data_IF_980657909089
#
_entry.id   IF_980657909089
#
_cell.length_a   1.000
_cell.length_b   1.000
_cell.length_c   1.000
_cell.angle_alpha   90.00
_cell.angle_beta   90.00
_cell.angle_gamma   90.00
#
_symmetry.space_group_name_H-M   'P 1'
#
loop_
_entity.id
_entity.type
_entity.pdbx_description
1 polymer ?
#
# COMPACT_ATOMS: atom_id res chain seq x y z
N UNK A 1 -6.51 -7.50 -1.16
CA UNK A 1 -7.11 -6.29 -2.22
C UNK A 1 -8.51 -6.15 -2.06
N UNK A 2 -9.15 -5.46 -2.63
CA UNK A 2 -10.86 -5.17 -1.90
C UNK A 2 -11.87 -6.16 -3.48
N UNK A 3 -12.79 -6.17 -3.03
CA UNK A 3 -14.11 -6.85 -3.84
C UNK A 3 -13.50 -6.18 -5.17
N UNK A 4 -13.56 -4.74 -5.62
CA UNK A 4 -12.98 -4.83 -6.49
C UNK A 4 -12.20 -4.63 -8.00
N UNK A 5 -11.09 -5.68 -7.17
CA UNK A 5 -9.74 -6.10 -7.64
C UNK A 5 -9.86 -7.09 -8.65
N UNK A 6 -10.13 -7.31 -9.93
CA UNK A 6 -10.58 -8.76 -10.74
C UNK A 6 -8.77 -9.39 -11.46
N UNK A 7 -8.49 -10.50 -11.23
CA UNK A 7 -7.18 -10.54 -11.38
C UNK A 7 -7.35 -11.55 -13.16
N UNK A 8 -8.46 -11.12 -13.56
CA UNK A 8 -8.33 -11.31 -15.59
C UNK A 8 -8.17 -10.00 -16.15
N UNK A 9 -8.09 -8.59 -15.05
CA UNK A 9 -7.55 -7.50 -16.00
C UNK A 9 -5.97 -7.73 -15.55
N UNK A 10 -5.04 -7.65 -16.36
CA UNK A 10 -3.96 -7.25 -16.88
C UNK A 10 -3.50 -6.05 -15.99
N UNK A 11 -4.07 -5.37 -16.18
CA UNK A 11 -3.57 -3.68 -15.66
C UNK A 11 -3.89 -3.67 -13.55
N UNK A 12 -4.81 -4.34 -13.23
CA UNK A 12 -4.84 -4.98 -12.26
C UNK A 12 -4.56 -6.05 -11.20
N UNK A 13 -3.91 -7.02 -12.19
CA UNK A 13 -2.77 -7.79 -12.08
C UNK A 13 -1.07 -7.32 -11.57
N UNK A 14 -1.00 -6.51 -12.94
CA UNK A 14 0.29 -5.88 -13.24
C UNK A 14 0.64 -4.86 -11.65
N UNK A 15 -0.35 -4.24 -10.90
CA UNK A 15 -0.49 -3.29 -10.22
C UNK A 15 -0.11 -3.96 -8.48
N UNK A 16 -0.87 -5.22 -8.44
CA UNK A 16 -1.13 -6.00 -6.88
C UNK A 16 0.54 -6.60 -7.52
N UNK A 17 1.37 -7.05 -8.66
CA UNK A 17 2.26 -7.58 -8.62
C UNK A 17 3.22 -6.66 -7.88
N UNK A 18 3.29 -5.37 -8.84
CA UNK A 18 3.92 -4.27 -7.95
C UNK A 18 4.18 -3.71 -6.66
N UNK A 19 2.83 -4.28 -6.07
CA UNK A 19 2.91 -3.98 -4.57
C UNK A 19 3.94 -5.08 -3.84
N UNK A 20 3.25 -6.67 -4.35
CA UNK A 20 3.78 -7.67 -3.65
C UNK A 20 5.35 -7.68 -3.90
N UNK A 21 6.02 -7.15 -5.14
CA UNK A 21 7.64 -7.00 -5.17
C UNK A 21 7.80 -5.96 -4.05
N UNK A 22 7.53 -4.45 -3.89
CA UNK A 22 7.77 -3.56 -3.10
C UNK A 22 8.11 -4.41 -1.74
N UNK A 23 6.84 -4.77 -0.92
CA UNK A 23 6.25 -4.94 -0.01
C UNK A 23 6.99 -6.32 0.25
N UNK A 24 7.77 -7.57 -0.36
CA UNK A 24 8.49 -8.86 0.09
C UNK A 24 7.32 -9.73 0.52
N UNK A 25 5.81 -9.09 0.08
CA UNK A 25 4.70 -10.72 -0.25
C UNK A 25 4.65 -11.38 -1.15
N UNK A 26 4.41 -12.61 -0.82
CA UNK A 26 4.47 -13.47 -2.02
C UNK A 26 3.18 -13.25 -2.78
N UNK A 27 1.58 -13.23 -2.62
CA UNK A 27 0.74 -13.18 -2.81
C UNK A 27 -0.59 -12.28 -2.56
N UNK A 28 -0.99 -10.92 -3.36
CA UNK A 28 -2.04 -10.29 -2.64
C UNK A 28 -3.36 -10.77 -3.19
N UNK A 29 -4.11 -11.07 -1.87
CA UNK A 29 -5.15 -11.90 -1.67
C UNK A 29 -6.81 -11.51 -1.66
N UNK A 30 -7.73 -11.08 -2.04
CA UNK A 30 -8.95 -10.64 -1.77
C UNK A 30 -9.44 -10.60 -0.82
N UNK A 31 -10.46 -9.50 -0.30
CA UNK A 31 -10.76 -9.85 1.06
C UNK A 31 -11.80 -10.85 1.57
N UNK A 32 -12.72 -11.25 0.61
CA UNK A 32 -13.13 -12.49 0.50
C UNK A 32 -12.61 -14.03 0.62
N UNK A 33 -11.10 -14.02 0.39
CA UNK A 33 -10.33 -15.18 0.66
C UNK A 33 -10.18 -15.05 2.41
N UNK A 34 -10.39 -13.92 3.06
CA UNK A 34 -10.32 -13.83 4.09
C UNK A 34 -11.60 -14.09 5.13
N UNK A 35 -12.73 -13.26 4.65
CA UNK A 35 -13.77 -14.24 4.96
C UNK A 35 -14.35 -15.65 4.71
N UNK A 36 -14.10 -16.03 3.65
CA UNK A 36 -14.11 -17.34 3.80
C UNK A 36 -13.05 -18.63 4.09
N UNK A 37 -11.62 -17.68 4.81
CA UNK A 37 -11.08 -18.43 5.85
C UNK A 37 -11.57 -18.38 7.27
N UNK A 38 -12.21 -17.09 7.75
CA UNK A 38 -12.77 -17.11 8.69
C UNK A 38 -14.05 -18.17 9.39
N UNK A 39 -15.13 -18.05 7.94
CA UNK A 39 -16.08 -19.27 7.90
C UNK A 39 -15.87 -20.54 8.04
N UNK A 40 -14.82 -20.73 7.40
CA UNK A 40 -14.53 -22.19 7.30
C UNK A 40 -13.89 -22.84 8.13
N UNK A 41 -12.97 -22.17 9.55
CA UNK A 41 -12.90 -22.71 10.44
C UNK A 41 -14.06 -22.42 11.44
N UNK A 42 -15.03 -21.76 11.28
CA UNK A 42 -16.49 -22.02 12.22
C UNK A 42 -16.41 -20.51 13.30
N UNK A 43 -15.90 -19.62 12.31
CA UNK A 43 -16.32 -18.37 12.92
C UNK A 43 -17.35 -17.69 12.06
N UNK A 44 -18.01 -17.22 13.51
CA UNK A 44 -18.67 -16.23 13.18
C UNK A 44 -18.56 -14.12 12.92
N UNK A 45 -18.79 -14.04 11.62
CA UNK A 45 -18.68 -12.60 11.47
C UNK A 45 -19.35 -11.60 12.02
N UNK A 46 -19.45 -10.81 12.96
CA UNK A 46 -20.40 -10.08 13.36
C UNK A 46 -20.28 -8.27 12.98
N UNK A 47 -19.12 -8.39 12.91
CA UNK A 47 -18.74 -6.88 11.91
C UNK A 47 -17.83 -6.79 10.92
N UNK A 48 -18.13 -6.18 9.80
CA UNK A 48 -16.67 -5.73 8.67
C UNK A 48 -16.56 -4.40 8.13
N UNK A 49 -15.92 -3.79 7.82
CA UNK A 49 -15.91 -2.64 7.39
C UNK A 49 -14.36 -2.43 6.95
N UNK A 50 -14.27 -1.48 5.77
CA UNK A 50 -13.58 -1.26 5.07
C UNK A 50 -13.07 0.52 5.66
N UNK A 51 -11.97 0.37 6.64
CA UNK A 51 -12.06 1.88 7.33
C UNK A 51 -11.14 3.02 6.29
N UNK A 52 -10.61 2.28 5.21
CA UNK A 52 -10.37 3.32 4.48
C UNK A 52 -11.29 3.96 3.49
N UNK A 53 -12.00 3.36 3.30
CA UNK A 53 -13.52 4.09 2.93
C UNK A 53 -14.20 5.05 3.60
N UNK A 54 -13.99 5.05 4.37
CA UNK A 54 -14.41 5.88 5.65
C UNK A 54 -14.14 7.71 5.07
N UNK A 55 -15.21 8.71 4.78
CA UNK A 55 -15.04 9.77 4.41
C UNK A 55 -14.05 10.76 5.34
N UNK A 56 -13.10 10.78 4.78
CA UNK A 56 -11.68 11.76 5.45
C UNK A 56 -11.57 12.74 4.53
N UNK A 57 -11.27 13.89 4.79
CA UNK A 57 -10.76 15.07 4.66
C UNK A 57 -9.33 14.69 3.00
N UNK A 58 -8.56 13.52 3.52
CA UNK A 58 -7.77 13.60 2.50
C UNK A 58 -7.40 11.75 2.44
N UNK A 59 -7.31 11.33 1.02
CA UNK A 59 -7.43 9.96 0.84
C UNK A 59 -6.27 9.18 1.82
N UNK A 60 -6.02 7.67 1.90
CA UNK A 60 -5.04 7.20 2.83
C UNK A 60 -3.47 7.34 2.11
N UNK A 61 -3.52 7.49 1.13
CA UNK A 61 -2.58 7.25 -0.15
C UNK A 61 -1.95 8.72 -0.48
N UNK A 62 -2.53 9.94 0.04
CA UNK A 62 -1.93 11.32 0.24
C UNK A 62 -0.68 11.66 0.43
N UNK A 63 0.05 11.04 1.40
CA UNK A 63 1.38 11.08 1.47
C UNK A 63 2.68 10.38 0.45
N UNK A 64 2.23 9.27 -0.18
CA UNK A 64 2.80 9.08 -1.27
C UNK A 64 2.50 9.64 -2.39
N UNK A 65 1.34 9.74 -2.78
CA UNK A 65 1.31 11.14 -3.85
C UNK A 65 1.95 12.17 -4.16
N UNK A 66 2.43 12.44 -3.01
CA UNK A 66 3.13 13.67 -2.76
C UNK A 66 3.03 15.04 -2.97
N UNK A 67 1.52 15.37 -2.63
CA UNK A 67 1.11 16.25 -3.07
C UNK A 67 1.29 17.11 -1.66
N UNK A 68 1.97 18.10 -1.17
CA UNK A 68 2.23 19.02 -0.24
C UNK A 68 1.17 19.84 0.49
N UNK A 69 0.16 19.90 -0.93
CA UNK A 69 -1.12 21.03 -0.09
C UNK A 69 -1.85 20.48 0.60
N UNK A 70 -2.15 18.91 0.38
CA UNK A 70 -2.56 17.95 1.08
C UNK A 70 -2.02 17.93 2.74
N UNK A 71 -0.70 18.19 3.12
CA UNK A 71 -0.21 17.87 4.13
C UNK A 71 -0.67 18.26 5.70
N UNK A 72 -1.07 17.44 6.59
CA UNK A 72 -1.93 17.91 7.88
C UNK A 72 -1.07 18.49 8.56
N UNK A 73 0.16 18.53 8.29
CA UNK A 73 1.00 18.51 9.44
C UNK A 73 2.73 18.85 9.00
N UNK A 74 3.22 19.72 9.48
CA UNK A 74 4.82 19.87 9.31
C UNK A 74 5.55 18.86 8.89
N UNK A 75 5.62 17.89 9.71
CA UNK A 75 6.19 16.30 9.32
C UNK A 75 5.64 16.03 7.95
N UNK A 76 4.12 15.85 7.63
CA UNK A 76 3.80 15.71 6.19
C UNK A 76 4.59 15.97 5.14
N UNK A 77 4.32 17.75 5.58
CA UNK A 77 4.78 18.78 4.38
C UNK A 77 6.40 17.98 3.71
N UNK A 78 6.91 17.45 4.72
CA UNK A 78 8.45 17.20 4.19
C UNK A 78 8.16 15.20 4.30
N UNK A 79 7.21 14.84 4.39
CA UNK A 79 7.18 13.38 4.12
C UNK A 79 6.26 13.26 2.17
N UNK A 80 5.35 14.59 2.06
CA UNK A 80 4.72 14.60 0.86
C UNK A 80 5.94 15.22 -0.24
N UNK A 81 6.43 16.47 0.49
CA UNK A 81 7.77 16.72 -0.24
C UNK A 81 8.51 15.84 -0.84
N UNK A 82 9.43 14.70 0.23
CA UNK A 82 10.27 13.44 -0.17
C UNK A 82 9.46 12.32 -1.22
N UNK A 83 8.68 12.48 -1.68
CA UNK A 83 7.51 11.56 -2.12
C UNK A 83 7.23 12.02 -3.53
N UNK A 84 7.19 13.61 -3.78
CA UNK A 84 7.27 14.79 -4.83
C UNK A 84 7.98 14.24 -5.89
N UNK A 85 7.66 14.42 -6.99
CA UNK A 85 8.67 14.48 -8.54
C UNK A 85 9.77 14.52 -7.88
N UNK A 86 10.12 16.19 -7.17
CA UNK A 86 11.39 16.76 -7.06
C UNK A 86 12.06 16.00 -6.15
N UNK A 87 11.65 15.58 -4.86
CA UNK A 87 12.05 14.64 -3.98
C UNK A 87 12.45 13.39 -4.07
N UNK A 88 11.63 13.10 -5.01
CA UNK A 88 11.84 11.91 -5.31
C UNK A 88 13.45 11.52 -6.69
N UNK A 89 13.48 12.33 -6.97
CA UNK A 89 14.56 12.80 -7.89
C UNK A 89 15.77 13.26 -6.84
N UNK A 90 15.89 14.26 -5.87
CA UNK A 90 16.72 14.25 -5.19
C UNK A 90 17.24 13.31 -4.54
N UNK A 91 16.03 12.27 -4.45
CA UNK A 91 16.36 10.67 -3.46
C UNK A 91 17.41 9.54 -3.76
N UNK A 92 17.07 9.67 -5.36
CA UNK A 92 17.71 8.38 -6.53
C UNK A 92 18.88 9.34 -6.82
N UNK A 93 19.09 10.35 -7.09
CA UNK A 93 20.42 10.90 -7.69
C UNK A 93 21.26 10.71 -6.29
N UNK A 94 20.97 11.16 -5.00
CA UNK A 94 21.64 11.78 -4.14
C UNK A 94 21.63 9.88 -3.24
N UNK A 95 20.84 9.08 -3.67
CA UNK A 95 21.45 7.52 -2.69
C UNK A 95 22.33 7.05 -4.12
N UNK A 96 22.11 7.32 -5.08
CA UNK A 96 23.20 6.72 -6.36
C UNK A 96 24.72 7.33 -6.03
N UNK A 97 24.79 8.41 -5.55
CA UNK A 97 26.11 9.22 -5.66
C UNK A 97 26.41 8.49 -3.66
N UNK A 98 25.91 8.40 -3.25
CA UNK A 98 26.37 7.66 -1.37
C UNK A 98 26.77 6.48 -1.44
N UNK A 99 26.02 5.39 -2.01
CA UNK A 99 26.31 4.11 -2.92
C UNK A 99 27.46 4.05 -3.75
N UNK A 100 28.02 5.03 -4.98
CA UNK A 100 29.15 5.03 -5.18
C UNK A 100 30.43 5.41 -4.52
N UNK A 101 30.30 6.51 -3.43
CA UNK A 101 31.02 6.66 -2.72
C UNK A 101 31.29 5.44 -1.24
N UNK A 102 30.93 4.36 -1.56
CA UNK A 102 30.76 3.69 -0.10
C UNK A 102 29.95 4.00 1.04
N UNK A 103 29.44 5.26 0.82
CA UNK A 103 28.76 5.42 2.16
C UNK A 103 27.32 4.83 2.89
N UNK A 104 26.85 4.47 1.72
CA UNK A 104 25.62 3.17 2.17
C UNK A 104 25.82 1.90 1.52
N UNK A 105 25.33 0.76 2.12
CA UNK A 105 25.42 -0.54 1.47
C UNK A 105 25.28 -0.45 -0.13
N UNK A 106 25.85 -1.45 -0.98
CA UNK A 106 25.70 -1.81 -2.52
C UNK A 106 24.38 -2.49 -2.01
N UNK A 107 22.80 -2.05 -3.27
CA UNK A 107 21.90 -2.54 -3.88
C UNK A 107 21.12 -1.17 -2.67
N UNK A 108 21.56 -0.27 -1.83
CA UNK A 108 20.45 0.57 -1.22
C UNK A 108 19.35 1.58 -2.32
N UNK A 109 20.49 1.35 -3.73
CA UNK A 109 19.42 2.07 -4.71
C UNK A 109 18.43 1.40 -4.81
N UNK A 110 18.60 0.13 -5.13
CA UNK A 110 17.64 -0.96 -5.98
C UNK A 110 16.47 -1.02 -5.73
N UNK A 111 16.97 -1.37 -4.00
CA UNK A 111 15.74 -1.19 -3.02
C UNK A 111 14.91 0.02 -2.94
N UNK A 112 15.96 1.30 -3.09
CA UNK A 112 14.83 2.83 -3.75
C UNK A 112 13.68 2.60 -4.58
N UNK A 113 14.55 2.64 -5.82
CA UNK A 113 13.63 2.05 -7.02
C UNK A 113 12.40 0.64 -6.88
N UNK A 114 12.78 -0.14 -6.19
CA UNK A 114 11.77 -0.95 -6.06
C UNK A 114 10.36 -0.39 -4.91
N UNK A 115 10.70 -0.04 -4.17
CA UNK A 115 10.17 0.79 -3.29
C UNK A 115 9.14 1.93 -4.01
N UNK A 116 10.09 2.37 -4.55
CA UNK A 116 9.42 3.57 -5.65
C UNK A 116 7.99 3.22 -6.63
N UNK A 117 8.20 2.14 -7.19
CA UNK A 117 7.36 1.39 -7.94
C UNK A 117 6.11 0.72 -7.07
N UNK A 118 6.35 0.20 -5.99
CA UNK A 118 5.17 -0.25 -4.86
C UNK A 118 5.15 0.88 -4.61
N UNK A 119 5.04 2.46 -4.46
CA UNK A 119 4.72 2.79 -4.19
C UNK A 119 3.30 3.89 -4.71
N UNK A 120 4.15 4.09 -6.06
CA UNK A 120 3.53 3.99 -7.15
C UNK A 120 2.23 3.50 -7.54
N UNK A 121 2.53 2.05 -7.65
CA UNK A 121 1.42 1.04 -7.34
C UNK A 121 0.39 1.19 -6.22
N UNK A 122 0.72 1.60 -4.90
CA UNK A 122 -0.63 2.00 -4.19
C UNK A 122 -1.45 3.06 -4.36
N UNK A 123 -0.28 4.23 -4.76
CA UNK A 123 -1.23 4.88 -5.08
C UNK A 123 -2.40 4.87 -6.17
N UNK A 124 -2.12 4.42 -7.45
CA UNK A 124 -2.90 3.57 -8.15
C UNK A 124 -3.66 3.27 -8.19
N UNK A 125 -4.00 1.88 -7.28
CA UNK A 125 -4.62 1.05 -6.74
C UNK A 125 -5.74 1.51 -5.45
N UNK A 126 -4.97 2.40 -4.81
CA UNK A 126 -5.71 3.64 -3.94
C UNK A 126 -7.17 4.36 -4.68
N UNK A 127 -6.63 5.26 -6.08
CA UNK A 127 -7.36 5.94 -6.77
C UNK A 127 -8.51 5.37 -7.35
N UNK A 128 -8.25 4.19 -7.76
CA UNK A 128 -8.87 2.73 -8.40
C UNK A 128 -9.59 2.14 -7.83
N UNK A 129 -9.85 2.64 -6.02
CA UNK A 129 -9.95 1.85 -4.71
C UNK A 129 -10.04 -0.67 -4.98
N UNK A 130 -8.65 -0.38 -5.60
CA UNK A 130 -8.28 -1.83 -5.32
C UNK A 130 -7.76 -2.39 -4.92
N UNK A 131 -7.65 -1.48 -3.62
CA UNK A 131 -6.66 -1.84 -2.95
C UNK A 131 -7.20 -1.36 -1.13
N UNK A 132 -7.09 -1.46 -0.26
CA UNK A 132 -7.51 -1.23 1.14
C UNK A 132 -6.36 -1.74 2.32
N UNK A 133 -5.67 -0.57 2.83
CA UNK A 133 -4.44 -0.58 3.62
C UNK A 133 -5.36 -1.13 5.10
N UNK A 134 -6.61 -0.82 5.38
CA UNK A 134 -7.09 -1.51 6.84
C UNK A 134 -8.74 -1.32 6.54
N UNK A 135 -8.48 -2.88 6.44
CA UNK A 135 -9.81 -3.81 6.99
C UNK A 135 -10.38 -4.53 7.68
N UNK A 136 -11.23 -3.98 8.49
CA UNK A 136 -11.75 -4.49 9.95
C UNK A 136 -12.74 -5.28 10.25
N UNK A 137 -11.68 -6.58 10.70
CA UNK A 137 -13.41 -7.97 10.63
C UNK A 137 -13.44 -7.94 12.11
N UNK A 138 -14.77 -7.86 12.51
CA UNK A 138 -14.79 -8.74 14.31
C UNK A 138 -15.86 -10.28 14.20
N UNK A 139 -14.84 -11.22 14.83
CA UNK A 139 -15.62 -12.16 14.38
C UNK A 139 -15.44 -12.98 15.76
N UNK A 140 -16.56 -13.72 16.23
CA UNK A 140 -16.64 -14.45 17.30
C UNK A 140 -16.35 -16.23 16.90
N UNK A 141 -15.45 -16.87 17.67
CA UNK A 141 -15.77 -18.20 17.65
C UNK A 141 -17.33 -18.95 18.68
N UNK A 142 -17.96 -19.63 18.18
CA UNK A 142 -19.27 -20.20 18.89
C UNK A 142 -18.57 -21.03 19.99
N UNK A 143 -19.00 -20.97 21.14
CA UNK A 143 -18.58 -21.66 22.32
C UNK A 143 -19.28 -23.55 21.39
N UNK A 144 -18.31 -24.27 21.54
CA UNK A 144 -18.63 -25.67 21.23
C UNK A 144 -19.66 -26.10 22.30
N UNK A 145 -20.77 -26.33 22.73
CA UNK A 145 -21.89 -26.56 23.32
C UNK A 145 -21.77 -27.96 24.05
#
# INVERSE_FOLDING_TARGET
>A
MTDRWDPSIPEHKHLAHQIEIGNGIPEMRPIQKARDALVNVGFEILHEEDLAERPDEVPWYYPLEGDVFKAQTVWDIFTCWRTSSSGKFVSHHGLKLLETFGVVPKGTWDVCETLKIAGDALVKTGQQKLFTPMYLVISKKPLEG
#
